data_IF_971224889708
#
_entry.id   IF_971224889708
#
_cell.length_a   1.000
_cell.length_b   1.000
_cell.length_c   1.000
_cell.angle_alpha   90.00
_cell.angle_beta   90.00
_cell.angle_gamma   90.00
#
_symmetry.space_group_name_H-M   'P 1'
#
loop_
_entity.id
_entity.type
_entity.pdbx_description
1 polymer ?
#
# COMPACT_ATOMS: atom_id res chain seq x y z
N UNK A 1 -3.02 -15.46 -6.42
CA UNK A 1 -2.71 -14.91 -5.13
C UNK A 1 -3.31 -15.65 -4.17
N UNK A 2 -2.03 -16.12 -3.20
CA UNK A 2 -2.56 -17.36 -2.05
C UNK A 2 -2.63 -16.94 -0.76
N UNK A 3 -1.84 -15.42 -0.62
CA UNK A 3 -2.07 -15.38 1.04
C UNK A 3 -2.68 -13.11 0.78
N UNK A 4 -2.94 -12.76 1.97
CA UNK A 4 -2.91 -11.40 2.06
C UNK A 4 -3.19 -11.23 3.48
N UNK A 5 -2.75 -9.91 3.50
CA UNK A 5 -3.02 -9.30 5.16
C UNK A 5 -2.94 -7.85 5.40
N UNK A 6 -3.70 -6.74 5.82
CA UNK A 6 -3.96 -5.81 6.35
C UNK A 6 -3.08 -5.01 7.44
N UNK A 7 -1.90 -4.35 7.31
CA UNK A 7 -1.33 -3.82 8.31
C UNK A 7 -1.28 -2.33 8.39
N UNK A 8 -0.27 -1.90 9.31
CA UNK A 8 -0.21 -0.40 9.20
C UNK A 8 1.34 -0.27 9.56
N UNK A 9 1.54 0.63 8.73
CA UNK A 9 3.28 0.99 8.72
C UNK A 9 3.68 1.90 9.77
N UNK A 10 4.40 1.24 10.99
CA UNK A 10 4.72 1.99 12.11
C UNK A 10 6.23 3.20 12.12
N UNK A 11 6.69 2.64 11.18
CA UNK A 11 8.28 3.33 10.14
C UNK A 11 9.35 2.46 9.83
N UNK A 12 10.08 3.11 9.50
CA UNK A 12 11.47 2.63 9.18
C UNK A 12 12.77 2.44 10.48
N UNK A 13 13.11 1.24 10.54
CA UNK A 13 15.01 0.84 11.13
C UNK A 13 15.81 0.45 10.52
N UNK A 14 16.39 0.37 11.09
CA UNK A 14 17.64 -0.98 10.82
C UNK A 14 17.97 -2.21 11.32
N UNK A 15 18.16 -3.15 11.08
CA UNK A 15 18.53 -4.45 11.68
C UNK A 15 20.14 -4.93 11.18
N UNK A 16 20.73 -5.88 11.64
CA UNK A 16 22.20 -6.06 11.68
C UNK A 16 22.45 -7.85 10.89
N UNK A 17 22.45 -8.10 9.86
CA UNK A 17 22.27 -9.53 9.28
C UNK A 17 24.01 -10.47 10.14
N UNK A 18 23.53 -11.45 9.72
CA UNK A 18 24.51 -12.61 10.79
C UNK A 18 26.09 -12.28 10.44
N UNK A 19 26.14 -11.35 9.16
CA UNK A 19 27.68 -10.86 8.38
C UNK A 19 27.89 -9.14 9.08
N UNK A 20 27.09 -8.49 10.07
CA UNK A 20 27.25 -7.71 10.66
C UNK A 20 26.96 -6.56 9.03
N UNK A 21 26.13 -6.68 7.97
CA UNK A 21 25.57 -5.66 7.32
C UNK A 21 24.63 -5.29 7.89
N UNK A 22 24.06 -4.05 7.15
CA UNK A 22 23.65 -3.32 7.89
C UNK A 22 22.19 -3.13 6.50
N UNK A 23 21.18 -4.00 7.42
CA UNK A 23 19.67 -3.86 6.40
C UNK A 23 18.84 -3.45 6.74
N UNK A 24 18.34 -2.05 6.09
CA UNK A 24 17.10 -1.09 6.61
C UNK A 24 16.05 -1.92 5.91
N UNK A 25 15.10 -1.70 7.37
CA UNK A 25 13.61 -2.68 7.27
C UNK A 25 12.33 -1.40 7.38
N UNK A 26 11.42 -2.14 7.17
CA UNK A 26 9.95 -0.97 7.61
C UNK A 26 9.48 -2.14 8.50
N UNK A 27 9.17 -1.61 9.59
CA UNK A 27 8.37 -2.39 10.58
C UNK A 27 6.69 -2.04 10.18
N UNK A 28 6.02 -3.12 9.71
CA UNK A 28 4.39 -3.02 9.61
C UNK A 28 3.37 -4.52 10.79
N UNK A 29 3.03 -3.66 11.51
CA UNK A 29 1.85 -4.03 12.50
C UNK A 29 0.68 -4.67 11.36
N UNK A 30 0.75 -6.00 11.33
CA UNK A 30 0.02 -6.69 10.36
C UNK A 30 -1.25 -7.72 10.99
N UNK A 31 -1.73 -7.44 11.08
CA UNK A 31 -3.23 -8.05 11.60
C UNK A 31 -3.40 -7.97 13.21
N UNK A 32 -4.01 -8.80 14.50
CA UNK A 32 -4.89 -9.70 13.68
C UNK A 32 -6.08 -8.72 12.76
N UNK A 33 -6.22 -9.78 11.49
CA UNK A 33 -7.43 -9.22 10.69
C UNK A 33 -8.68 -10.24 10.97
N UNK A 34 -9.95 -9.78 11.02
CA UNK A 34 -11.02 -10.91 11.18
C UNK A 34 -11.86 -11.05 9.85
N UNK A 35 -12.18 -12.22 8.69
CA UNK A 35 -12.75 -12.66 7.96
C UNK A 35 -14.23 -12.11 8.13
N UNK A 36 -14.38 -10.55 7.07
CA UNK A 36 -15.96 -10.15 7.92
C UNK A 36 -16.74 -11.10 6.16
N UNK A 37 -16.52 -11.35 5.35
CA UNK A 37 -17.20 -12.24 4.25
C UNK A 37 -16.03 -13.07 3.47
N UNK A 38 -16.50 -14.33 2.96
CA UNK A 38 -16.24 -14.73 2.17
C UNK A 38 -17.39 -15.09 0.97
N UNK A 39 -16.19 -14.40 -0.39
CA UNK A 39 -16.77 -14.76 -1.61
C UNK A 39 -17.04 -15.96 -2.62
N UNK A 40 -17.26 -16.29 -3.24
CA UNK A 40 -17.53 -17.39 -3.89
C UNK A 40 -17.85 -17.80 -5.34
N UNK A 41 -17.10 -18.26 -5.79
CA UNK A 41 -17.85 -18.59 -7.85
C UNK A 41 -18.85 -18.65 -7.78
N UNK A 42 -19.49 -19.48 -7.19
CA UNK A 42 -21.22 -19.72 -7.31
C UNK A 42 -22.44 -18.23 -7.31
N UNK A 43 -21.59 -17.74 -5.87
CA UNK A 43 -22.32 -16.82 -5.60
C UNK A 43 -22.12 -15.37 -6.17
N UNK A 44 -20.89 -14.79 -6.30
CA UNK A 44 -20.08 -13.88 -6.68
C UNK A 44 -19.21 -13.55 -8.10
N UNK A 45 -19.08 -15.00 -8.68
CA UNK A 45 -18.34 -14.77 -9.70
C UNK A 45 -17.06 -14.80 -9.57
N UNK A 46 -16.54 -14.65 -8.50
CA UNK A 46 -14.94 -15.04 -8.27
C UNK A 46 -14.85 -15.31 -6.67
N UNK A 47 -13.43 -16.11 -6.28
CA UNK A 47 -13.42 -16.38 -4.82
C UNK A 47 -12.27 -15.56 -4.83
N UNK A 48 -13.10 -14.90 -2.99
CA UNK A 48 -11.97 -13.51 -2.31
C UNK A 48 -12.32 -13.70 -0.55
N UNK A 49 -11.54 -13.57 -0.22
CA UNK A 49 -11.98 -12.82 1.19
C UNK A 49 -12.19 -11.67 1.79
N UNK A 50 -12.96 -10.85 2.15
CA UNK A 50 -12.49 -9.52 2.89
C UNK A 50 -12.40 -9.50 4.29
N UNK A 51 -11.11 -9.13 4.61
CA UNK A 51 -10.14 -8.65 5.92
C UNK A 51 -10.49 -7.55 6.35
N UNK A 52 -11.01 -7.68 7.79
CA UNK A 52 -11.38 -6.29 8.41
C UNK A 52 -10.23 -6.34 9.34
N UNK A 53 -9.89 -4.88 9.49
CA UNK A 53 -8.75 -4.41 10.63
C UNK A 53 -9.00 -3.03 11.46
N UNK A 54 -8.63 -2.74 12.47
CA UNK A 54 -8.86 -2.01 13.57
C UNK A 54 -9.76 -1.88 13.97
N UNK A 55 -10.06 -2.09 15.45
CA UNK A 55 -11.36 -1.45 15.69
C UNK A 55 -12.18 -0.42 15.52
N UNK A 56 -13.36 -0.34 15.48
CA UNK A 56 -13.94 0.97 15.02
C UNK A 56 -15.13 1.66 16.20
N UNK A 57 -15.40 2.33 16.41
CA UNK A 57 -16.40 2.91 17.20
C UNK A 57 -18.09 3.12 16.67
N UNK A 58 -19.16 2.65 17.04
CA UNK A 58 -20.52 3.01 16.43
C UNK A 58 -20.44 3.82 15.69
N UNK A 59 -19.96 5.44 15.82
CA UNK A 59 -20.38 6.62 15.86
C UNK A 59 -19.49 6.88 14.94
N UNK A 60 -18.63 6.15 13.85
CA UNK A 60 -17.69 6.08 13.13
C UNK A 60 -17.94 5.66 11.87
N UNK A 61 -19.00 4.26 11.60
CA UNK A 61 -19.65 4.15 10.92
C UNK A 61 -21.24 4.03 10.40
N UNK A 62 -21.22 3.64 8.94
CA UNK A 62 -22.54 4.34 8.90
C UNK A 62 -23.57 3.18 9.13
N UNK A 63 -25.00 3.35 8.96
CA UNK A 63 -25.66 1.92 9.19
C UNK A 63 -25.49 1.01 8.72
N UNK A 64 -25.17 0.43 7.27
CA UNK A 64 -24.93 -0.11 6.30
C UNK A 64 -23.67 -0.58 6.81
N UNK A 65 -22.35 -0.05 7.12
CA UNK A 65 -21.72 -0.99 7.52
C UNK A 65 -21.81 -1.47 8.44
N UNK A 66 -22.30 -1.39 9.77
CA UNK A 66 -22.53 -2.05 10.61
C UNK A 66 -23.49 -3.09 10.33
N UNK A 67 -24.52 -2.70 10.05
CA UNK A 67 -25.28 -4.39 9.23
C UNK A 67 -24.84 -5.30 8.47
N UNK A 68 -23.09 -4.69 7.70
CA UNK A 68 -22.94 -5.34 7.30
C UNK A 68 -21.97 -6.32 8.12
N UNK A 69 -21.02 -6.14 9.38
CA UNK A 69 -20.41 -6.52 10.72
C UNK A 69 -21.53 -7.36 11.46
N UNK A 70 -22.91 -6.74 11.34
CA UNK A 70 -23.55 -7.30 12.51
C UNK A 70 -23.98 -8.77 11.41
N UNK A 71 -24.42 -9.25 10.40
CA UNK A 71 -24.68 -10.39 9.48
C UNK A 71 -23.57 -11.06 9.70
N UNK A 72 -21.97 -10.51 9.69
CA UNK A 72 -21.01 -11.89 9.89
C UNK A 72 -20.75 -12.13 11.02
N UNK A 73 -21.37 -11.74 11.78
CA UNK A 73 -21.17 -11.92 13.65
C UNK A 73 -19.98 -11.34 13.92
N UNK A 74 -19.44 -10.31 13.16
CA UNK A 74 -18.13 -9.88 13.27
C UNK A 74 -17.80 -8.92 14.31
N UNK A 75 -16.44 -8.00 15.52
CA UNK A 75 -17.23 -7.15 15.58
C UNK A 75 -16.38 -5.75 14.86
N UNK A 76 -17.14 -4.42 14.95
CA UNK A 76 -16.88 -3.50 14.12
C UNK A 76 -15.47 -3.23 13.87
N UNK A 77 -14.82 -2.80 12.42
CA UNK A 77 -13.69 -2.82 12.52
C UNK A 77 -13.92 -1.25 11.68
N UNK A 78 -12.66 -1.17 11.22
CA UNK A 78 -12.27 0.27 10.79
C UNK A 78 -12.59 0.32 9.35
N UNK A 79 -11.21 -0.48 8.72
CA UNK A 79 -10.77 -1.05 7.23
C UNK A 79 -11.10 -2.26 7.01
N UNK A 80 -11.42 -2.06 5.42
CA UNK A 80 -12.06 -3.07 4.60
C UNK A 80 -11.31 -3.41 3.54
N UNK A 81 -10.75 -4.71 3.73
CA UNK A 81 -10.55 -4.85 2.20
C UNK A 81 -10.21 -6.14 1.40
N UNK A 82 -10.46 -6.69 0.30
CA UNK A 82 -11.16 -7.37 -0.79
C UNK A 82 -9.90 -8.21 -0.96
N UNK A 83 -8.98 -9.72 -0.47
CA UNK A 83 -8.03 -10.08 -1.29
C UNK A 83 -8.38 -11.23 -1.81
N UNK A 84 -8.66 -11.34 -3.26
CA UNK A 84 -9.28 -12.40 -4.29
C UNK A 84 -7.84 -13.66 -4.44
N UNK A 85 -8.14 -14.73 -3.25
CA UNK A 85 -6.67 -15.34 -3.72
C UNK A 85 -7.59 -16.99 -4.97
N UNK A 86 -6.69 -17.50 -4.68
CA UNK A 86 -6.91 -18.41 -5.62
C UNK A 86 -7.98 -19.97 -4.86
N UNK A 87 -7.00 -20.13 -3.63
CA UNK A 87 -8.47 -21.16 -2.59
C UNK A 87 -8.71 -20.19 -1.46
N UNK A 88 -10.01 -20.53 -1.05
CA UNK A 88 -10.73 -19.30 -0.06
C UNK A 88 -11.06 -20.88 0.87
N UNK A 89 -11.23 -22.04 0.88
CA UNK A 89 -11.77 -23.17 1.72
C UNK A 89 -11.25 -23.09 2.52
N UNK A 90 -10.03 -22.67 3.60
CA UNK A 90 -9.47 -22.64 4.95
C UNK A 90 -10.00 -21.55 5.73
N UNK A 91 -10.92 -20.71 4.77
CA UNK A 91 -11.07 -19.05 5.08
C UNK A 91 -12.61 -19.24 5.75
N UNK A 92 -13.66 -18.84 6.66
CA UNK A 92 -14.95 -19.20 7.39
C UNK A 92 -15.04 -17.56 7.49
N UNK A 93 -16.28 -16.90 7.99
CA UNK A 93 -16.99 -15.38 8.22
C UNK A 93 -16.36 -15.69 9.75
N UNK A 94 -15.54 -15.02 10.29
CA UNK A 94 -15.09 -14.48 11.92
C UNK A 94 -13.87 -15.02 12.00
N UNK A 95 -13.03 -16.29 11.39
CA UNK A 95 -11.93 -16.63 11.39
C UNK A 95 -10.99 -15.19 11.36
N UNK A 96 -10.15 -15.28 11.81
CA UNK A 96 -8.68 -14.68 12.23
C UNK A 96 -7.61 -14.48 11.52
N UNK A 97 -7.24 -13.80 10.76
CA UNK A 97 -5.61 -14.23 10.08
C UNK A 97 -4.83 -13.36 10.58
N UNK A 98 -3.74 -14.26 10.97
CA UNK A 98 -2.36 -13.34 11.98
C UNK A 98 -1.28 -13.69 10.78
N UNK A 99 -0.46 -12.89 11.31
CA UNK A 99 1.44 -12.87 10.94
C UNK A 99 1.48 -13.97 10.51
N UNK A 100 1.38 -15.15 10.99
CA UNK A 100 1.89 -16.83 10.63
C UNK A 100 1.91 -17.22 9.91
N UNK A 101 0.98 -16.36 8.94
CA UNK A 101 0.91 -16.99 7.12
C UNK A 101 1.57 -16.61 6.53
N UNK A 102 2.55 -15.83 7.03
CA UNK A 102 3.55 -15.50 6.04
C UNK A 102 5.49 -16.06 6.85
N UNK A 103 6.02 -16.22 6.08
CA UNK A 103 7.47 -16.92 6.82
C UNK A 103 8.77 -15.75 6.43
N UNK A 104 9.70 -15.97 7.50
CA UNK A 104 10.74 -15.26 6.75
C UNK A 104 11.45 -15.38 5.66
N UNK A 105 12.34 -14.97 4.66
CA UNK A 105 12.69 -14.56 3.70
C UNK A 105 11.72 -14.83 2.36
N UNK A 106 10.47 -15.24 2.64
CA UNK A 106 9.67 -15.08 1.43
C UNK A 106 9.72 -13.41 1.10
N UNK A 107 8.80 -13.37 -0.57
CA UNK A 107 9.08 -12.32 -1.03
C UNK A 107 7.20 -11.91 -0.98
N UNK A 108 7.06 -10.60 -0.62
CA UNK A 108 5.63 -10.12 -0.65
C UNK A 108 5.60 -8.96 -1.70
N UNK A 109 4.30 -8.64 -2.14
CA UNK A 109 4.15 -7.28 -2.63
C UNK A 109 3.20 -6.43 -1.61
N UNK A 110 3.70 -5.16 -1.59
CA UNK A 110 3.17 -4.18 -0.56
C UNK A 110 2.65 -3.06 -1.41
N UNK A 111 0.69 -3.23 -1.10
CA UNK A 111 0.21 -1.67 -1.67
C UNK A 111 -0.12 -0.75 -0.71
N UNK A 112 0.57 0.49 -0.68
CA UNK A 112 0.00 1.87 0.05
C UNK A 112 -0.82 2.80 -1.00
N UNK A 113 -1.39 3.78 0.46
CA UNK A 113 -1.01 5.17 -0.56
C UNK A 113 -0.02 5.94 0.25
N UNK A 114 0.22 6.53 -1.09
CA UNK A 114 1.63 7.66 -1.01
C UNK A 114 1.45 8.65 -0.67
N UNK A 115 2.33 9.27 0.14
CA UNK A 115 2.27 10.71 0.77
C UNK A 115 1.75 11.94 -0.15
N UNK A 116 0.57 12.18 0.25
CA UNK A 116 0.27 13.21 -0.48
C UNK A 116 1.14 14.65 -0.73
N UNK A 117 1.24 15.73 -1.78
CA UNK A 117 2.26 16.30 -1.88
C UNK A 117 1.55 18.07 -2.61
N UNK A 118 0.32 17.69 -2.65
CA UNK A 118 -0.74 18.64 -3.22
C UNK A 118 -0.38 19.07 -4.95
N UNK A 119 -0.80 20.06 -5.19
CA UNK A 119 0.05 20.93 -6.68
C UNK A 119 1.58 21.19 -6.90
N UNK A 120 1.81 20.50 -7.45
CA UNK A 120 3.42 20.01 -7.46
C UNK A 120 4.11 20.66 -8.76
N UNK A 121 4.75 21.64 -9.13
CA UNK A 121 5.76 21.64 -10.16
C UNK A 121 6.14 20.39 -10.96
N UNK A 122 6.63 20.57 -12.15
CA UNK A 122 7.05 19.40 -12.67
C UNK A 122 8.21 19.07 -12.56
N UNK A 123 9.36 20.22 -12.36
CA UNK A 123 10.69 19.74 -12.00
C UNK A 123 10.33 18.24 -10.68
N UNK A 124 9.39 18.47 -9.55
CA UNK A 124 9.31 17.42 -8.55
C UNK A 124 8.41 17.19 -8.77
N UNK A 125 7.87 16.68 -9.57
CA UNK A 125 6.63 15.34 -9.83
C UNK A 125 7.19 14.99 -11.05
N UNK A 126 8.24 14.86 -11.76
CA UNK A 126 8.59 14.42 -12.87
C UNK A 126 10.20 14.28 -13.05
N UNK A 127 10.50 14.66 -12.21
CA UNK A 127 12.34 14.88 -12.33
C UNK A 127 12.53 15.52 -13.64
N UNK A 128 12.43 16.47 -14.11
CA UNK A 128 12.70 17.21 -15.26
C UNK A 128 13.83 18.44 -14.76
N UNK A 129 14.82 18.18 -15.11
CA UNK A 129 16.06 19.61 -15.46
C UNK A 129 15.90 20.56 -14.78
N UNK A 130 16.28 21.52 -13.57
CA UNK A 130 16.02 22.87 -13.41
C UNK A 130 16.80 23.53 -14.08
N UNK A 131 16.83 24.92 -14.92
CA UNK A 131 17.43 25.43 -15.55
C UNK A 131 18.52 26.49 -14.59
N UNK A 132 19.98 26.39 -15.34
CA UNK A 132 20.88 26.95 -14.71
C UNK A 132 20.48 28.35 -13.35
N UNK A 133 21.59 28.78 -12.24
CA UNK A 133 20.80 29.67 -11.72
C UNK A 133 21.59 31.18 -12.53
N UNK A 134 22.39 31.03 -12.89
CA UNK A 134 23.52 32.10 -13.39
C UNK A 134 23.35 31.93 -15.46
N UNK A 135 24.21 32.58 -15.95
CA UNK A 135 24.26 32.83 -17.68
C UNK A 135 22.76 33.25 -18.17
N UNK A 136 22.39 34.51 -17.67
CA UNK A 136 21.21 35.51 -18.11
C UNK A 136 19.76 34.30 -17.97
N UNK A 137 19.71 33.29 -17.20
CA UNK A 137 18.06 32.69 -17.42
C UNK A 137 17.18 33.24 -16.81
N UNK A 138 17.50 34.52 -16.00
CA UNK A 138 16.45 34.98 -15.42
C UNK A 138 15.66 34.37 -14.59
N UNK A 139 14.58 34.61 -14.37
CA UNK A 139 13.73 34.32 -12.91
C UNK A 139 12.36 32.39 -13.71
N UNK A 140 12.93 32.06 -14.51
CA UNK A 140 12.36 30.81 -15.17
C UNK A 140 13.29 29.76 -14.98
N UNK A 141 14.22 29.99 -13.81
CA UNK A 141 15.00 28.51 -13.19
C UNK A 141 13.58 27.28 -13.05
N UNK A 142 12.59 27.51 -12.60
CA UNK A 142 12.25 26.07 -12.26
C UNK A 142 10.71 25.64 -12.92
N UNK A 143 10.76 26.74 -14.44
CA UNK A 143 9.55 26.48 -15.73
C UNK A 143 9.80 25.24 -16.39
N UNK A 144 8.83 24.94 -16.44
CA UNK A 144 8.47 23.30 -17.70
C UNK A 144 9.02 23.96 -19.04
N UNK A 145 9.63 24.83 -19.45
CA UNK A 145 10.34 25.15 -20.86
C UNK A 145 8.67 25.12 -21.73
N UNK A 146 9.44 24.37 -23.06
CA UNK A 146 8.98 24.89 -24.60
C UNK A 146 7.30 23.41 -23.86
N UNK A 147 6.30 23.95 -24.39
CA UNK A 147 5.00 22.83 -24.40
C UNK A 147 5.08 22.01 -26.24
N UNK A 148 5.83 22.29 -26.88
CA UNK A 148 5.87 21.62 -27.79
C UNK A 148 6.67 22.09 -29.34
N UNK A 149 6.75 21.50 -30.29
CA UNK A 149 7.16 21.80 -31.49
C UNK A 149 5.56 22.87 -32.41
N UNK A 150 6.20 23.77 -33.27
CA UNK A 150 4.92 24.52 -33.71
C UNK A 150 3.67 24.13 -34.94
N UNK A 151 4.46 23.21 -35.59
CA UNK A 151 3.71 22.19 -36.70
C UNK A 151 2.55 21.59 -36.22
N UNK A 152 2.57 20.83 -35.15
CA UNK A 152 1.47 20.17 -34.70
C UNK A 152 0.42 21.04 -34.12
N UNK A 153 0.34 22.39 -34.26
CA UNK A 153 -0.18 23.26 -33.47
C UNK A 153 -1.08 22.81 -31.99
N UNK A 154 -0.28 22.03 -31.64
CA UNK A 154 -0.78 21.38 -29.74
C UNK A 154 -0.17 20.60 -28.95
N UNK A 155 -0.82 20.50 -28.25
CA UNK A 155 0.22 19.74 -27.12
C UNK A 155 -0.14 18.33 -27.34
N UNK A 156 0.74 17.10 -27.15
CA UNK A 156 0.69 16.05 -27.04
C UNK A 156 0.12 15.19 -25.90
N UNK A 157 -0.70 14.67 -25.91
CA UNK A 157 -1.04 13.40 -24.78
C UNK A 157 0.13 13.26 -23.95
N UNK A 158 -0.14 13.42 -22.64
CA UNK A 158 1.28 12.37 -21.47
C UNK A 158 2.20 13.76 -21.79
N UNK A 159 2.39 14.82 -21.68
CA UNK A 159 2.65 16.00 -21.74
C UNK A 159 3.18 16.10 -20.10
N UNK A 160 4.40 15.96 -19.60
CA UNK A 160 4.94 16.11 -18.08
C UNK A 160 4.62 17.92 -17.69
N UNK A 161 3.46 18.06 -16.97
CA UNK A 161 3.12 19.36 -16.23
C UNK A 161 3.10 19.55 -14.69
N UNK A 162 2.70 20.62 -14.44
CA UNK A 162 2.38 20.41 -12.80
C UNK A 162 1.41 20.05 -12.59
N UNK A 163 0.64 19.78 -11.27
CA UNK A 163 -0.32 18.96 -11.16
C UNK A 163 -0.45 18.01 -9.38
N UNK A 164 -1.79 17.59 -9.21
CA UNK A 164 -1.46 16.74 -8.24
C UNK A 164 -0.59 15.64 -7.98
N UNK A 165 0.29 15.64 -6.77
CA UNK A 165 1.32 14.99 -6.88
C UNK A 165 1.33 13.79 -5.41
N UNK A 166 1.14 12.69 -5.81
CA UNK A 166 1.31 11.90 -4.26
C UNK A 166 -0.54 11.44 -4.26
N UNK A 167 -0.83 10.97 -3.18
CA UNK A 167 -1.68 10.45 -2.77
C UNK A 167 -2.81 9.44 -3.89
N UNK A 168 -1.34 8.55 -4.02
CA UNK A 168 -2.20 7.86 -5.02
C UNK A 168 -1.49 5.84 -4.31
N UNK A 169 -2.48 5.08 -5.07
CA UNK A 169 -1.99 3.59 -4.45
C UNK A 169 -1.09 3.11 -5.75
N UNK A 170 -0.13 2.60 -4.47
CA UNK A 170 1.18 2.37 -5.32
C UNK A 170 1.55 1.08 -4.58
N UNK A 171 1.62 0.02 -5.28
CA UNK A 171 2.56 -0.89 -5.59
C UNK A 171 3.45 -1.15 -5.16
N UNK A 172 4.85 -2.05 -4.28
CA UNK A 172 6.31 -2.13 -4.50
C UNK A 172 6.06 -3.66 -4.74
N UNK A 173 6.50 -4.28 -5.49
CA UNK A 173 7.15 -5.34 -5.79
C UNK A 173 8.27 -6.39 -4.98
N UNK A 174 8.11 -7.35 -4.86
CA UNK A 174 9.73 -8.54 -4.54
C UNK A 174 10.04 -7.93 -3.51
N UNK A 175 9.36 -7.30 -2.14
CA UNK A 175 9.84 -6.85 -0.80
C UNK A 175 10.21 -8.22 -0.33
N UNK A 176 11.57 -8.09 0.59
CA UNK A 176 11.68 -9.64 1.60
C UNK A 176 11.79 -9.57 2.59
N UNK A 177 10.32 -10.74 3.06
CA UNK A 177 10.13 -10.31 4.74
C UNK A 177 11.64 -11.12 5.27
N UNK A 178 12.12 -10.06 6.22
CA UNK A 178 13.14 -10.32 7.46
C UNK A 178 13.26 -11.08 8.73
N UNK A 179 12.02 -10.65 9.28
CA UNK A 179 12.15 -11.07 9.88
C UNK A 179 9.99 -11.08 10.43
N UNK A 180 9.63 -12.12 11.39
CA UNK A 180 8.59 -12.08 12.03
C UNK A 180 8.68 -12.12 13.24
N UNK A 181 7.54 -11.25 13.75
CA UNK A 181 7.20 -11.47 15.30
C UNK A 181 5.57 -11.68 15.77
N UNK A 182 5.35 -13.26 15.83
CA UNK A 182 3.97 -13.31 16.19
C UNK A 182 3.17 -12.69 17.22
N UNK A 183 3.95 -12.71 18.45
CA UNK A 183 3.68 -12.35 19.94
C UNK A 183 3.07 -10.64 19.42
N UNK A 184 3.91 -9.76 18.65
CA UNK A 184 3.61 -8.28 18.51
C UNK A 184 2.81 -7.79 17.24
N UNK A 185 2.59 -8.91 16.36
CA UNK A 185 2.13 -9.04 15.51
C UNK A 185 2.43 -8.02 14.21
N UNK A 186 4.21 -8.14 14.17
CA UNK A 186 4.94 -7.14 13.15
C UNK A 186 5.39 -8.36 12.10
N UNK A 187 5.71 -7.58 11.25
CA UNK A 187 6.13 -8.04 10.05
C UNK A 187 7.54 -6.94 9.35
N UNK A 188 8.71 -7.09 9.69
CA UNK A 188 9.67 -6.56 9.10
C UNK A 188 10.43 -6.72 7.70
N UNK A 189 9.94 -5.85 6.81
CA UNK A 189 10.18 -5.88 5.54
C UNK A 189 11.28 -5.13 4.97
N UNK A 190 12.29 -5.80 3.88
CA UNK A 190 13.60 -5.14 3.82
C UNK A 190 13.39 -3.91 2.65
N UNK A 191 13.81 -2.81 2.93
CA UNK A 191 13.67 -1.40 2.11
C UNK A 191 12.26 -0.44 2.86
N UNK A 192 12.29 0.41 1.66
CA UNK A 192 10.48 1.13 1.71
C UNK A 192 9.49 0.78 1.68
N UNK A 193 8.28 0.91 2.26
CA UNK A 193 7.32 0.95 2.02
C UNK A 193 6.62 2.57 1.76
N UNK A 194 5.72 2.28 0.81
CA UNK A 194 4.61 3.61 0.12
C UNK A 194 3.99 4.33 1.87
N UNK A 195 3.50 5.08 1.75
CA UNK A 195 2.67 5.86 2.47
C UNK A 195 3.86 6.46 4.19
N UNK A 196 2.78 7.46 4.84
CA UNK A 196 3.04 8.18 5.71
C UNK A 196 3.29 6.98 6.68
N UNK A 197 3.78 7.28 8.45
CA UNK A 197 3.74 6.66 9.29
C UNK A 197 2.70 5.85 9.52
N UNK A 198 1.92 5.31 10.65
CA UNK A 198 0.43 4.95 10.96
C UNK A 198 -0.59 5.18 9.33
N UNK A 199 0.59 4.77 8.12
CA UNK A 199 -0.74 4.54 7.19
C UNK A 199 -0.64 3.17 6.82
N UNK A 200 -1.97 3.09 6.69
CA UNK A 200 -2.61 1.15 6.19
C UNK A 200 -1.73 0.73 4.92
N UNK A 201 -1.22 -0.38 4.57
CA UNK A 201 -0.79 -1.13 3.86
C UNK A 201 -1.60 -2.48 3.55
N UNK A 202 -1.50 -2.91 2.52
CA UNK A 202 -1.97 -4.61 2.34
C UNK A 202 -0.59 -5.13 2.25
N UNK A 203 -0.50 -6.08 2.92
CA UNK A 203 0.44 -7.27 2.43
C UNK A 203 0.08 -8.04 1.70
N UNK A 204 0.47 -8.87 0.63
CA UNK A 204 0.06 -9.97 -0.34
C UNK A 204 1.93 -10.44 -0.28
N UNK A 205 1.79 -12.09 -0.82
CA UNK A 205 2.21 -12.82 -1.64
C UNK A 205 2.58 -11.91 -3.25
N UNK A 206 4.28 -12.16 -3.12
CA UNK A 206 4.58 -12.02 -4.38
C UNK A 206 3.92 -12.28 -5.91
N UNK A 207 3.67 -11.66 -6.48
CA UNK A 207 3.48 -12.37 -7.81
C UNK A 207 4.03 -12.64 -8.99
N UNK A 208 5.57 -12.38 -8.64
CA UNK A 208 6.65 -12.68 -9.83
C UNK A 208 7.97 -13.03 -8.99
N UNK A 209 7.77 -13.66 -7.79
CA UNK A 209 8.58 -14.63 -6.72
C UNK A 209 8.59 -16.03 -7.18
#
# INVERSE_FOLDING_TARGET
MKKGIIGKKLGMTQIFDEKGNVVPVTLIEAGPCVVAQKKTVENDGYAAIQLAYEDAKKKHLTKAEVGHFEKAGVALKKHLKEFRLEDTSAYEAGSVVTVDTFAAGEKVDITGITKGRGYTGAIKRWNLHKLRMTHGVGPVHRQSGSMGVIDPARIFKNKKMAGQYGNEQVTIQNLFVVKIDAEKNLIAVKGAVPGAKGGIVFVRDSVKA
#
